data_IF_112935187721
#
_entry.id   IF_112935187721
#
_cell.length_a   1.000
_cell.length_b   1.000
_cell.length_c   1.000
_cell.angle_alpha   90.00
_cell.angle_beta   90.00
_cell.angle_gamma   90.00
#
_symmetry.space_group_name_H-M   'P 1'
#
loop_
_entity.id
_entity.type
_entity.pdbx_description
1 polymer ?
2 polymer ?
3 water ?
#
# COMPACT_ATOMS: atom_id res chain seq x y z
N UNK A 13 1.44 7.34 -19.83
CA UNK A 13 2.43 6.21 -19.91
C UNK A 13 3.02 5.87 -18.54
N UNK A 14 4.02 4.99 -18.53
CA UNK A 14 4.65 4.57 -17.29
C UNK A 14 5.45 5.71 -16.66
N UNK A 15 5.76 6.73 -17.44
CA UNK A 15 6.51 7.87 -16.93
C UNK A 15 5.65 8.82 -16.12
N UNK A 16 4.35 8.54 -16.07
CA UNK A 16 3.38 9.35 -15.32
C UNK A 16 3.95 9.69 -13.94
N UNK A 17 3.62 10.87 -13.42
CA UNK A 17 4.12 11.30 -12.12
C UNK A 17 3.20 10.87 -10.97
N UNK A 18 1.99 10.43 -11.30
CA UNK A 18 1.05 9.97 -10.30
C UNK A 18 0.04 9.01 -10.89
N UNK A 19 -0.61 8.25 -10.03
CA UNK A 19 -1.60 7.28 -10.47
C UNK A 19 -2.35 6.72 -9.27
N UNK A 20 -3.46 6.03 -9.54
CA UNK A 20 -4.26 5.40 -8.50
C UNK A 20 -4.52 3.96 -8.95
N UNK A 21 -4.21 3.00 -8.10
CA UNK A 21 -4.43 1.60 -8.42
C UNK A 21 -4.98 0.88 -7.19
N UNK A 22 -5.66 -0.24 -7.43
CA UNK A 22 -6.26 -1.02 -6.35
C UNK A 22 -5.79 -2.46 -6.36
N UNK A 23 -6.04 -3.15 -5.25
CA UNK A 23 -5.69 -4.56 -5.10
C UNK A 23 -6.71 -5.14 -4.14
N UNK A 24 -7.37 -6.21 -4.58
CA UNK A 24 -8.37 -6.87 -3.75
C UNK A 24 -7.79 -8.15 -3.19
N UNK A 25 -7.75 -8.24 -1.86
CA UNK A 25 -7.22 -9.40 -1.16
C UNK A 25 -8.37 -10.35 -0.84
N UNK A 26 -8.23 -11.58 -1.31
CA UNK A 26 -9.24 -12.61 -1.14
C UNK A 26 -8.98 -13.52 0.07
N UNK A 27 -10.06 -14.09 0.61
CA UNK A 27 -9.99 -14.95 1.79
C UNK A 27 -9.27 -14.14 2.87
N UNK A 28 -9.59 -12.85 2.92
CA UNK A 28 -8.97 -11.93 3.86
C UNK A 28 -8.96 -12.41 5.31
N UNK A 29 -10.08 -12.95 5.77
CA UNK A 29 -10.18 -13.41 7.15
C UNK A 29 -9.15 -14.49 7.45
N UNK A 30 -8.72 -15.20 6.41
CA UNK A 30 -7.75 -16.27 6.59
C UNK A 30 -6.30 -15.87 6.31
N UNK A 31 -6.07 -14.59 6.03
CA UNK A 31 -4.73 -14.07 5.75
C UNK A 31 -3.74 -14.42 6.86
N UNK A 32 -2.56 -14.90 6.48
CA UNK A 32 -1.52 -15.28 7.43
C UNK A 32 -0.15 -14.75 7.01
N UNK A 33 0.13 -14.77 5.71
CA UNK A 33 1.42 -14.26 5.22
C UNK A 33 1.15 -12.89 4.63
N UNK A 34 2.21 -12.17 4.29
CA UNK A 34 2.00 -10.87 3.69
C UNK A 34 1.74 -11.11 2.21
N UNK A 35 0.81 -10.34 1.66
CA UNK A 35 0.43 -10.47 0.26
C UNK A 35 0.95 -9.27 -0.53
N UNK A 36 1.29 -9.50 -1.80
CA UNK A 36 1.82 -8.46 -2.67
C UNK A 36 0.94 -8.29 -3.91
N UNK A 37 0.74 -7.05 -4.34
CA UNK A 37 -0.08 -6.78 -5.51
C UNK A 37 0.77 -6.71 -6.78
N UNK A 38 0.14 -6.77 -7.96
CA UNK A 38 0.93 -6.69 -9.19
C UNK A 38 1.51 -5.28 -9.21
N UNK A 39 2.48 -5.02 -10.08
CA UNK A 39 3.06 -3.67 -10.10
C UNK A 39 2.29 -2.59 -10.87
N UNK A 40 2.34 -1.36 -10.36
CA UNK A 40 1.73 -0.20 -11.03
C UNK A 40 2.91 0.73 -11.27
N UNK A 41 3.09 1.14 -12.52
CA UNK A 41 4.21 2.01 -12.87
C UNK A 41 3.87 3.48 -12.86
N UNK A 42 4.74 4.25 -12.20
CA UNK A 42 4.62 5.70 -12.14
C UNK A 42 6.08 6.13 -12.00
N UNK A 43 6.48 7.13 -12.78
CA UNK A 43 7.87 7.60 -12.79
C UNK A 43 8.72 6.45 -13.28
N UNK A 44 8.08 5.55 -14.02
CA UNK A 44 8.72 4.39 -14.61
C UNK A 44 9.22 3.34 -13.62
N UNK A 45 8.77 3.43 -12.37
CA UNK A 45 9.16 2.47 -11.35
C UNK A 45 7.98 1.61 -10.92
N UNK A 46 8.25 0.37 -10.48
CA UNK A 46 7.20 -0.55 -10.04
C UNK A 46 6.74 -0.29 -8.60
N UNK A 47 5.47 0.07 -8.44
CA UNK A 47 4.91 0.33 -7.12
C UNK A 47 3.89 -0.77 -6.78
N UNK A 48 3.88 -1.21 -5.53
CA UNK A 48 2.95 -2.27 -5.15
C UNK A 48 2.31 -2.03 -3.80
N UNK A 49 1.17 -2.68 -3.58
CA UNK A 49 0.46 -2.60 -2.31
C UNK A 49 0.90 -3.84 -1.52
N UNK A 50 1.24 -3.65 -0.26
CA UNK A 50 1.66 -4.76 0.60
C UNK A 50 0.76 -4.84 1.83
N UNK A 51 0.11 -5.98 2.00
CA UNK A 51 -0.81 -6.22 3.13
C UNK A 51 -0.45 -7.45 3.96
N UNK A 52 -0.59 -7.35 5.27
CA UNK A 52 -0.34 -8.50 6.13
C UNK A 52 -0.91 -8.29 7.52
N UNK A 53 -1.20 -9.38 8.23
CA UNK A 53 -1.74 -9.29 9.58
C UNK A 53 -0.63 -8.93 10.57
N UNK A 54 -0.94 -8.05 11.53
CA UNK A 54 0.04 -7.64 12.53
C UNK A 54 -0.55 -7.69 13.93
N UNK A 55 0.33 -7.80 14.93
CA UNK A 55 -0.11 -7.85 16.33
C UNK A 55 0.69 -6.87 17.18
N UNK A 62 -5.28 -11.19 12.74
CA UNK A 62 -5.83 -10.66 13.98
C UNK A 62 -5.23 -9.31 14.35
N UNK A 63 -5.66 -8.78 15.48
CA UNK A 63 -5.21 -7.50 15.99
C UNK A 63 -5.37 -6.36 14.98
N UNK A 64 -4.39 -6.15 14.09
CA UNK A 64 -4.52 -5.07 13.11
C UNK A 64 -4.10 -5.41 11.69
N UNK A 65 -4.49 -4.54 10.77
CA UNK A 65 -4.15 -4.73 9.37
C UNK A 65 -2.91 -3.94 8.99
N UNK A 66 -1.89 -4.64 8.51
CA UNK A 66 -0.67 -3.99 8.07
C UNK A 66 -0.87 -3.59 6.62
N UNK A 67 -0.62 -2.33 6.30
CA UNK A 67 -0.81 -1.81 4.94
C UNK A 67 0.40 -0.93 4.57
N UNK A 68 1.12 -1.30 3.52
CA UNK A 68 2.30 -0.55 3.11
C UNK A 68 2.43 -0.35 1.60
N UNK A 69 3.16 0.68 1.20
CA UNK A 69 3.38 0.96 -0.21
C UNK A 69 4.85 0.67 -0.50
N UNK A 70 5.08 -0.25 -1.43
CA UNK A 70 6.43 -0.66 -1.80
C UNK A 70 6.84 -0.07 -3.14
N UNK A 71 8.13 0.24 -3.27
CA UNK A 71 8.67 0.82 -4.49
C UNK A 71 9.99 0.19 -4.92
N UNK A 72 10.09 -0.17 -6.20
CA UNK A 72 11.32 -0.71 -6.77
C UNK A 72 12.02 -1.73 -5.86
N UNK A 73 11.27 -2.66 -5.27
CA UNK A 73 11.87 -3.64 -4.37
C UNK A 73 12.58 -4.80 -5.06
N UNK A 74 12.19 -5.10 -6.29
CA UNK A 74 12.78 -6.18 -7.06
C UNK A 74 14.19 -5.82 -7.51
N UNK A 75 14.41 -4.54 -7.81
CA UNK A 75 15.73 -4.09 -8.28
C UNK A 75 16.86 -4.38 -7.30
N UNK A 76 18.00 -4.79 -7.83
CA UNK A 76 19.13 -5.07 -6.96
C UNK A 76 20.03 -3.83 -6.90
N UNK A 77 19.50 -2.69 -7.35
CA UNK A 77 20.24 -1.44 -7.34
C UNK A 77 20.20 -0.82 -5.94
N UNK A 78 21.27 -0.12 -5.57
CA UNK A 78 21.34 0.50 -4.26
C UNK A 78 21.66 1.98 -4.39
N UNK A 79 21.39 2.53 -5.57
CA UNK A 79 21.69 3.92 -5.87
C UNK A 79 20.45 4.75 -6.19
N UNK A 80 19.33 4.07 -6.39
CA UNK A 80 18.08 4.73 -6.75
C UNK A 80 17.41 5.33 -5.52
N UNK A 81 16.55 6.32 -5.74
CA UNK A 81 15.79 6.94 -4.66
C UNK A 81 14.65 7.74 -5.29
N UNK A 82 13.50 7.72 -4.64
CA UNK A 82 12.33 8.43 -5.13
C UNK A 82 11.45 8.88 -3.98
N UNK A 83 11.24 10.19 -3.89
CA UNK A 83 10.39 10.70 -2.83
C UNK A 83 8.96 10.79 -3.35
N UNK A 84 7.99 10.37 -2.54
CA UNK A 84 6.60 10.41 -2.96
C UNK A 84 5.66 10.65 -1.78
N UNK A 85 4.44 11.03 -2.10
CA UNK A 85 3.41 11.25 -1.10
C UNK A 85 2.29 10.37 -1.62
N UNK A 86 1.53 9.77 -0.72
CA UNK A 86 0.45 8.93 -1.20
C UNK A 86 -0.68 8.85 -0.19
N UNK A 87 -1.82 8.34 -0.64
CA UNK A 87 -2.95 8.15 0.24
C UNK A 87 -3.29 6.67 0.17
N UNK A 88 -3.15 6.00 1.31
CA UNK A 88 -3.42 4.58 1.44
C UNK A 88 -4.86 4.44 1.94
N UNK A 89 -5.71 3.77 1.17
CA UNK A 89 -7.10 3.64 1.56
C UNK A 89 -7.70 2.24 1.49
N UNK A 90 -8.58 1.93 2.43
CA UNK A 90 -9.26 0.65 2.41
C UNK A 90 -10.69 0.99 2.02
N UNK A 91 -11.01 0.67 0.77
CA UNK A 91 -12.33 0.95 0.22
C UNK A 91 -13.46 0.37 1.04
N UNK A 92 -14.53 1.13 1.16
CA UNK A 92 -15.72 0.68 1.86
C UNK A 92 -16.73 0.59 0.71
N UNK A 93 -17.04 -0.64 0.30
CA UNK A 93 -17.94 -0.88 -0.84
C UNK A 93 -19.38 -0.42 -0.64
N UNK A 94 -19.76 -0.08 0.59
CA UNK A 94 -21.11 0.39 0.85
C UNK A 94 -21.21 1.91 0.86
N UNK A 95 -20.07 2.60 1.00
CA UNK A 95 -20.04 4.07 1.03
C UNK A 95 -18.60 4.57 1.01
N UNK A 96 -18.13 5.05 -0.14
CA UNK A 96 -16.75 5.51 -0.17
C UNK A 96 -16.46 6.62 0.84
N UNK A 97 -17.50 7.26 1.34
CA UNK A 97 -17.30 8.30 2.33
C UNK A 97 -16.87 7.66 3.65
N UNK A 98 -17.12 6.37 3.80
CA UNK A 98 -16.73 5.66 5.01
C UNK A 98 -15.43 4.90 4.80
N UNK A 99 -14.79 5.10 3.65
CA UNK A 99 -13.52 4.44 3.39
C UNK A 99 -12.51 5.06 4.33
N UNK A 100 -11.62 4.24 4.87
CA UNK A 100 -10.60 4.72 5.79
C UNK A 100 -9.27 4.86 5.08
N UNK A 101 -8.65 6.03 5.22
CA UNK A 101 -7.38 6.26 4.55
C UNK A 101 -6.42 7.10 5.38
N UNK A 102 -5.13 6.93 5.11
CA UNK A 102 -4.08 7.67 5.81
C UNK A 102 -3.10 8.15 4.74
N UNK A 103 -2.52 9.32 4.95
CA UNK A 103 -1.56 9.88 4.01
C UNK A 103 -0.13 9.64 4.47
N UNK A 104 0.79 9.50 3.52
CA UNK A 104 2.19 9.30 3.85
C UNK A 104 3.08 10.14 2.96
N UNK A 105 4.30 10.34 3.42
CA UNK A 105 5.32 11.07 2.69
C UNK A 105 6.58 10.31 3.09
N UNK A 106 7.38 9.92 2.10
CA UNK A 106 8.58 9.13 2.38
C UNK A 106 9.58 9.17 1.24
N UNK A 107 10.85 9.01 1.59
CA UNK A 107 11.91 8.97 0.59
C UNK A 107 12.21 7.49 0.40
N UNK A 108 11.77 6.91 -0.71
CA UNK A 108 12.01 5.49 -0.99
C UNK A 108 13.39 5.24 -1.59
N UNK A 109 14.08 4.22 -1.08
CA UNK A 109 15.38 3.78 -1.60
C UNK A 109 15.58 2.32 -1.14
N UNK A 110 16.63 1.64 -1.60
CA UNK A 110 16.81 0.24 -1.25
C UNK A 110 16.68 -0.15 0.23
N UNK A 111 17.26 0.63 1.14
CA UNK A 111 17.17 0.26 2.56
C UNK A 111 15.81 0.58 3.20
N UNK A 112 14.92 1.19 2.43
CA UNK A 112 13.57 1.51 2.90
C UNK A 112 12.71 1.55 1.65
N UNK A 113 12.52 0.39 1.03
CA UNK A 113 11.74 0.34 -0.20
C UNK A 113 10.22 0.28 0.01
N UNK A 114 9.78 0.36 1.26
CA UNK A 114 8.34 0.38 1.54
C UNK A 114 8.07 1.30 2.72
N UNK A 115 6.81 1.74 2.82
CA UNK A 115 6.39 2.66 3.87
C UNK A 115 4.89 2.55 4.10
N UNK A 116 4.47 2.67 5.36
CA UNK A 116 3.05 2.58 5.67
C UNK A 116 2.78 2.38 7.15
N UNK A 117 1.69 1.68 7.45
CA UNK A 117 1.30 1.43 8.83
C UNK A 117 1.10 -0.05 9.15
N UNK A 118 1.74 -0.53 10.22
CA UNK A 118 1.59 -1.92 10.62
C UNK A 118 0.25 -2.04 11.36
N UNK A 119 -0.21 -0.92 11.88
CA UNK A 119 -1.48 -0.86 12.57
C UNK A 119 -2.34 0.17 11.84
N UNK A 120 -2.59 -0.10 10.56
CA UNK A 120 -3.37 0.81 9.73
C UNK A 120 -4.83 0.84 10.14
N UNK A 121 -5.34 -0.32 10.55
CA UNK A 121 -6.73 -0.46 10.97
C UNK A 121 -6.86 -1.67 11.88
N UNK A 122 -7.90 -1.68 12.71
CA UNK A 122 -8.15 -2.79 13.62
C UNK A 122 -8.66 -3.95 12.78
N UNK A 123 -8.03 -5.11 12.93
CA UNK A 123 -8.42 -6.28 12.17
C UNK A 123 -9.90 -6.62 12.36
N UNK A 124 -10.36 -6.60 13.61
CA UNK A 124 -11.76 -6.92 13.90
C UNK A 124 -12.73 -5.96 13.23
N UNK A 125 -12.29 -4.73 12.99
CA UNK A 125 -13.16 -3.76 12.35
C UNK A 125 -13.27 -4.03 10.86
N UNK A 126 -12.13 -4.16 10.17
CA UNK A 126 -12.13 -4.41 8.73
C UNK A 126 -12.89 -5.68 8.35
N UNK A 127 -12.78 -6.72 9.17
CA UNK A 127 -13.45 -7.99 8.89
C UNK A 127 -14.88 -8.04 9.41
N UNK A 128 -15.37 -6.94 9.99
CA UNK A 128 -16.73 -6.88 10.51
C UNK A 128 -17.72 -6.81 9.34
N UNK A 129 -18.49 -7.88 9.11
CA UNK A 129 -19.46 -7.90 8.01
C UNK A 129 -20.44 -6.73 8.01
N UNK A 130 -20.55 -6.03 9.14
CA UNK A 130 -21.49 -4.93 9.21
C UNK A 130 -20.90 -3.54 8.94
N UNK A 131 -19.58 -3.48 8.77
CA UNK A 131 -18.91 -2.19 8.51
C UNK A 131 -18.88 -1.80 7.04
N UNK A 132 -19.00 -2.78 6.15
CA UNK A 132 -18.99 -2.49 4.73
C UNK A 132 -17.62 -2.43 4.07
N UNK A 133 -16.62 -3.02 4.72
CA UNK A 133 -15.27 -3.05 4.17
C UNK A 133 -15.01 -4.43 3.58
N UNK A 134 -15.68 -5.44 4.12
CA UNK A 134 -15.48 -6.80 3.65
C UNK A 134 -16.73 -7.41 3.01
N UNK A 135 -16.53 -8.12 1.91
CA UNK A 135 -17.62 -8.76 1.20
C UNK A 135 -17.09 -10.03 0.55
N UNK A 136 -17.74 -11.15 0.84
CA UNK A 136 -17.34 -12.45 0.32
C UNK A 136 -15.89 -12.70 0.73
N UNK A 137 -15.52 -12.12 1.87
CA UNK A 137 -14.17 -12.25 2.42
C UNK A 137 -13.10 -11.61 1.54
N UNK A 138 -13.45 -10.50 0.90
CA UNK A 138 -12.52 -9.77 0.04
C UNK A 138 -12.47 -8.33 0.56
N UNK A 139 -11.29 -7.73 0.52
CA UNK A 139 -11.11 -6.35 0.98
C UNK A 139 -10.26 -5.62 -0.04
N UNK A 140 -10.77 -4.51 -0.56
CA UNK A 140 -10.03 -3.77 -1.57
C UNK A 140 -9.18 -2.63 -1.02
N UNK A 141 -7.92 -2.63 -1.46
CA UNK A 141 -6.92 -1.66 -1.04
C UNK A 141 -6.60 -0.73 -2.19
N UNK A 142 -6.52 0.56 -1.90
CA UNK A 142 -6.23 1.53 -2.93
C UNK A 142 -5.09 2.44 -2.53
N UNK A 143 -4.30 2.82 -3.52
CA UNK A 143 -3.21 3.73 -3.27
C UNK A 143 -3.15 4.79 -4.34
N UNK A 144 -3.04 6.04 -3.88
CA UNK A 144 -2.91 7.19 -4.76
C UNK A 144 -1.52 7.74 -4.46
N UNK A 145 -0.58 7.49 -5.36
CA UNK A 145 0.80 7.94 -5.18
C UNK A 145 1.17 9.08 -6.13
N UNK A 146 1.92 10.04 -5.60
CA UNK A 146 2.40 11.19 -6.34
C UNK A 146 3.88 11.24 -6.04
N UNK A 147 4.65 10.71 -6.97
CA UNK A 147 6.09 10.62 -6.83
C UNK A 147 6.82 11.63 -7.68
N UNK A 148 7.95 12.09 -7.17
CA UNK A 148 8.77 13.05 -7.88
C UNK A 148 9.69 12.30 -8.83
N UNK A 149 10.48 13.05 -9.59
CA UNK A 149 11.41 12.39 -10.49
C UNK A 149 12.39 11.61 -9.61
N UNK A 150 12.72 10.37 -10.00
CA UNK A 150 13.65 9.56 -9.21
C UNK A 150 15.10 9.95 -9.48
N UNK A 151 16.00 9.46 -8.63
CA UNK A 151 17.44 9.69 -8.77
C UNK A 151 18.12 8.32 -8.75
N UNK A 152 19.29 8.23 -9.39
CA UNK A 152 20.04 6.98 -9.43
C UNK A 152 19.37 5.84 -10.18
N UNK A 153 18.59 6.18 -11.20
CA UNK A 153 17.89 5.17 -11.97
C UNK A 153 18.15 5.34 -13.47
N UNK A 154 17.60 6.41 -14.04
CA UNK A 154 17.76 6.68 -15.46
C UNK A 154 18.73 7.84 -15.65
N UNK A 155 20.01 7.57 -15.40
CA UNK A 155 21.06 8.57 -15.52
C UNK A 155 20.99 9.31 -16.87
N UNK B 2 -2.01 5.24 13.63
CA UNK B 2 -0.81 5.07 14.49
C UNK B 2 0.39 5.72 13.78
N UNK B 3 1.60 5.34 14.19
CA UNK B 3 2.83 5.88 13.61
C UNK B 3 3.27 5.07 12.39
N UNK B 4 3.73 5.75 11.32
CA UNK B 4 4.20 5.11 10.08
C UNK B 4 5.62 4.55 10.17
N UNK B 5 5.92 3.59 9.31
CA UNK B 5 7.24 2.97 9.25
C UNK B 5 7.29 2.04 8.05
N UNK B 6 8.32 1.20 8.01
CA UNK B 6 8.49 0.23 6.94
C UNK B 6 7.96 -1.08 7.51
N UNK B 7 7.58 -2.01 6.64
CA UNK B 7 7.05 -3.29 7.08
C UNK B 7 8.05 -4.02 7.98
N UNK B 8 9.33 -3.71 7.81
CA UNK B 8 10.38 -4.33 8.60
C UNK B 8 10.37 -3.79 10.04
#
# INVERSE_FOLDING_TARGET
>A
GSHTAEEDMEDDTSWRSEATFQFTVERFSRLSESVLSPPCFVRNLPWKIMVMPRFYPDRPHQKSVGFFLQCNAESDSTSWSCHAQAVLKIINYRDDEKSFSRRISHLFFHKENDWGFSNFMAWSEVTDPEKGFIDDDKVTFEVFVQADAPHGVAW
>B
YSQPSTSSSI
#
